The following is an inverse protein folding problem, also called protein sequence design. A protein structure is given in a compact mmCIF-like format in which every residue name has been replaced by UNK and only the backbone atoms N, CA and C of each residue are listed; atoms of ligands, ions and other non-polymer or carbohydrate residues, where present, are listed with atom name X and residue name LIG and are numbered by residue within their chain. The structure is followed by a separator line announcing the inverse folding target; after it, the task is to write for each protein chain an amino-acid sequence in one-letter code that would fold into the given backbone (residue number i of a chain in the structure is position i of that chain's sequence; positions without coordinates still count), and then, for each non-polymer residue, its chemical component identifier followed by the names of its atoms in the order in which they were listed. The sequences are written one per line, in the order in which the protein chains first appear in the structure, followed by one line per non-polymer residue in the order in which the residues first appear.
data_IF_590932874195
#
_entry.id   IF_590932874195
#
_cell.length_a   1.000
_cell.length_b   1.000
_cell.length_c   1.000
_cell.angle_alpha   90.00
_cell.angle_beta   90.00
_cell.angle_gamma   90.00
#
_symmetry.space_group_name_H-M   'P 1'
#
loop_
_entity.id
_entity.type
_entity.pdbx_description
1 polymer ?
#
# COMPACT_ATOMS: atom_id res chain seq x y z
N UNK A 1 -61.20 -10.99 4.92
CA UNK A 1 -60.24 -9.31 5.14
C UNK A 1 -59.46 -9.52 4.07
N UNK A 2 -59.65 -7.72 2.95
CA UNK A 2 -59.73 -7.68 1.92
C UNK A 2 -58.23 -6.79 2.34
N UNK A 3 -56.70 -7.37 1.84
CA UNK A 3 -55.56 -6.92 2.02
C UNK A 3 -55.61 -5.37 1.34
N UNK A 4 -55.71 -4.32 1.89
CA UNK A 4 -55.72 -2.86 0.74
C UNK A 4 -54.07 -3.24 -0.09
N UNK A 5 -53.94 -3.63 -1.09
CA UNK A 5 -52.73 -3.58 -1.99
C UNK A 5 -52.81 -1.69 -1.85
N UNK A 6 -51.85 -1.03 -1.24
CA UNK A 6 -51.09 -0.26 -2.16
C UNK A 6 -49.97 -0.06 -2.64
N UNK A 7 -50.46 0.60 -3.56
CA UNK A 7 -49.86 0.61 -5.01
C UNK A 7 -49.41 2.11 -4.78
N UNK A 8 -48.11 2.36 -4.04
CA UNK A 8 -47.29 3.61 -4.08
C UNK A 8 -46.17 3.16 -5.54
N UNK A 9 -46.78 4.05 -6.53
CA UNK A 9 -45.74 4.20 -7.57
C UNK A 9 -45.05 5.59 -7.48
N UNK A 10 -43.70 5.04 -7.14
CA UNK A 10 -42.43 6.20 -7.41
C UNK A 10 -42.37 7.08 -8.40
N UNK A 11 -42.70 8.13 -8.14
CA UNK A 11 -43.18 9.66 -9.26
C UNK A 11 -41.35 9.62 -9.84
N UNK A 12 -41.63 9.28 -11.63
CA UNK A 12 -40.28 9.57 -12.22
C UNK A 12 -39.67 11.19 -11.21
N UNK A 13 -40.39 11.95 -10.96
CA UNK A 13 -39.78 13.32 -10.46
C UNK A 13 -39.10 12.79 -9.55
N UNK A 14 -39.46 11.96 -8.44
CA UNK A 14 -38.82 11.41 -7.50
C UNK A 14 -37.48 11.02 -8.11
N UNK A 15 -37.40 10.13 -8.52
CA UNK A 15 -35.88 9.12 -8.97
C UNK A 15 -35.59 10.16 -9.80
N UNK A 16 -36.11 11.02 -10.73
CA UNK A 16 -35.34 12.32 -11.19
C UNK A 16 -33.94 12.74 -10.29
N UNK A 17 -34.99 13.95 -8.96
CA UNK A 17 -34.17 14.50 -7.81
C UNK A 17 -32.96 13.39 -7.22
N UNK A 18 -33.38 12.31 -7.08
CA UNK A 18 -32.29 11.36 -6.51
C UNK A 18 -30.87 10.79 -7.64
N UNK A 19 -31.03 10.95 -8.74
CA UNK A 19 -29.87 10.86 -9.69
C UNK A 19 -29.04 11.70 -9.77
N UNK A 20 -30.08 13.19 -10.02
CA UNK A 20 -29.16 14.62 -10.06
C UNK A 20 -28.49 14.62 -8.95
N UNK A 21 -29.31 14.03 -7.29
CA UNK A 21 -28.02 14.55 -6.09
C UNK A 21 -27.21 13.38 -6.15
N UNK A 22 -27.54 12.16 -6.36
CA UNK A 22 -25.58 11.05 -6.02
C UNK A 22 -24.82 11.52 -7.73
N UNK A 23 -25.52 12.22 -8.64
CA UNK A 23 -24.61 12.57 -9.50
C UNK A 23 -23.97 13.51 -8.99
N UNK A 24 -24.15 14.54 -8.11
CA UNK A 24 -23.44 16.07 -7.48
C UNK A 24 -22.18 14.93 -6.92
N UNK A 25 -22.74 14.48 -5.86
CA UNK A 25 -22.57 13.61 -4.58
C UNK A 25 -21.15 12.75 -5.16
N UNK A 26 -21.51 12.04 -6.16
CA UNK A 26 -20.57 10.91 -6.60
C UNK A 26 -19.28 11.78 -7.54
N UNK A 27 -19.32 12.99 -8.33
CA UNK A 27 -18.58 14.00 -8.94
C UNK A 27 -17.29 14.38 -7.50
N UNK A 28 -17.80 14.84 -6.49
CA UNK A 28 -16.80 15.11 -5.80
C UNK A 28 -15.82 13.95 -4.97
N UNK A 29 -17.30 12.73 -4.50
CA UNK A 29 -16.50 12.27 -4.09
C UNK A 29 -15.50 10.87 -5.20
N UNK A 30 -15.48 10.90 -6.02
CA UNK A 30 -14.13 10.03 -6.56
C UNK A 30 -13.25 10.85 -6.82
N UNK A 31 -12.90 12.41 -7.18
CA UNK A 31 -11.60 13.22 -6.51
C UNK A 31 -10.74 12.64 -5.61
N UNK A 32 -11.81 13.28 -4.24
CA UNK A 32 -11.21 12.54 -3.17
C UNK A 32 -11.19 11.02 -2.95
N UNK A 33 -11.77 10.16 -3.27
CA UNK A 33 -11.12 8.67 -3.03
C UNK A 33 -10.02 8.57 -4.09
N UNK A 34 -9.46 9.00 -5.18
CA UNK A 34 -8.21 8.58 -5.71
C UNK A 34 -6.92 8.98 -5.08
N UNK A 35 -7.44 10.45 -3.91
CA UNK A 35 -6.48 10.95 -3.37
C UNK A 35 -5.88 10.17 -2.39
N UNK A 36 -7.23 9.29 -1.64
CA UNK A 36 -6.86 8.60 -0.62
C UNK A 36 -6.28 6.96 -0.68
N UNK A 37 -6.52 6.76 -2.33
CA UNK A 37 -6.25 5.20 -2.49
C UNK A 37 -4.90 5.42 -2.94
N UNK A 38 -4.50 6.70 -3.32
CA UNK A 38 -2.59 7.18 -3.25
C UNK A 38 -2.37 6.55 -1.86
N UNK A 39 -2.50 7.25 -1.23
CA UNK A 39 -2.21 7.47 0.25
C UNK A 39 -2.34 6.37 1.11
N UNK A 40 -3.29 5.02 0.80
CA UNK A 40 -3.39 3.89 1.31
C UNK A 40 -2.81 2.98 0.69
N UNK A 41 -2.00 3.12 -0.72
CA UNK A 41 -1.01 2.49 -1.34
C UNK A 41 0.25 2.94 -0.72
N UNK A 42 0.45 4.11 -0.47
CA UNK A 42 2.18 4.65 0.02
C UNK A 42 2.00 4.01 1.97
N UNK A 43 0.87 4.33 2.28
CA UNK A 43 0.76 3.35 3.85
C UNK A 43 0.78 1.76 3.71
N UNK A 44 0.80 1.46 2.86
CA UNK A 44 1.08 -0.27 3.05
C UNK A 44 2.50 -0.21 2.63
N UNK A 45 3.00 0.50 1.76
CA UNK A 45 4.35 0.40 1.20
C UNK A 45 5.41 0.51 2.59
N UNK A 46 5.10 1.49 3.27
CA UNK A 46 5.83 1.69 4.88
C UNK A 46 5.58 0.79 5.59
N UNK A 47 4.35 0.08 5.49
CA UNK A 47 3.86 -1.00 6.91
C UNK A 47 4.99 -2.05 6.47
N UNK A 48 4.68 -2.75 5.47
CA UNK A 48 5.44 -3.93 4.69
C UNK A 48 7.35 -3.20 4.87
N UNK A 49 7.78 -2.25 4.66
CA UNK A 49 9.00 -2.02 4.90
C UNK A 49 9.23 -2.25 6.76
N UNK A 50 8.50 -1.49 7.14
CA UNK A 50 8.50 -1.43 8.71
C UNK A 50 8.83 -3.30 9.44
N UNK A 51 8.11 -3.92 8.62
CA UNK A 51 7.47 -5.83 9.49
C UNK A 51 8.72 -5.72 8.31
N UNK A 52 9.18 -5.50 7.16
CA UNK A 52 10.77 -6.37 6.62
C UNK A 52 11.96 -5.93 7.55
N UNK A 53 11.78 -4.56 7.93
CA UNK A 53 13.00 -4.56 8.95
C UNK A 53 13.19 -4.98 9.88
N UNK A 54 11.94 -5.17 10.75
CA UNK A 54 12.30 -5.76 12.17
C UNK A 54 12.84 -7.55 11.77
N UNK A 55 12.31 -8.21 11.06
CA UNK A 55 13.15 -9.70 10.35
C UNK A 55 14.27 -9.42 9.83
N UNK A 56 14.71 -8.47 8.92
CA UNK A 56 16.18 -8.17 8.84
C UNK A 56 16.68 -7.96 10.21
N UNK A 57 16.51 -6.52 10.89
CA UNK A 57 17.16 -6.32 12.46
C UNK A 57 17.02 -7.47 13.12
N UNK A 58 16.80 -7.83 13.04
CA UNK A 58 16.54 -9.66 14.06
C UNK A 58 17.58 -10.74 13.42
N UNK A 59 17.17 -10.71 12.18
CA UNK A 59 18.60 -11.84 11.21
C UNK A 59 20.14 -11.20 11.62
N UNK A 60 20.48 -9.70 11.99
CA UNK A 60 21.76 -9.32 11.29
C UNK A 60 21.61 -9.48 12.97
N UNK A 61 21.34 -9.27 14.43
CA UNK A 61 21.32 -9.51 15.27
C UNK A 61 21.63 -10.61 15.97
N UNK A 62 20.81 -11.69 15.45
CA UNK A 62 20.79 -13.06 15.76
C UNK A 62 22.33 -13.91 14.97
N UNK A 63 23.04 -12.76 14.40
CA UNK A 63 24.19 -13.12 13.44
C UNK A 63 24.12 -13.85 12.05
N UNK A 64 22.51 -14.30 11.53
CA UNK A 64 22.21 -14.72 10.69
C UNK A 64 22.08 -14.15 9.26
N UNK A 65 23.13 -14.62 8.13
CA UNK A 65 22.65 -14.39 6.81
C UNK A 65 21.43 -13.65 6.56
N UNK A 66 21.71 -12.32 5.67
CA UNK A 66 20.43 -11.90 4.89
C UNK A 66 20.76 -12.50 3.51
N UNK A 67 19.92 -13.55 3.55
CA UNK A 67 19.99 -13.84 1.93
C UNK A 67 18.42 -14.24 1.18
N UNK A 68 18.17 -14.77 0.06
CA UNK A 68 16.59 -14.59 -0.14
C UNK A 68 16.18 -16.05 0.81
N UNK A 69 16.99 -17.21 0.47
CA UNK A 69 16.81 -18.53 1.50
C UNK A 69 16.66 -18.52 2.65
N UNK A 70 17.01 -16.89 3.53
CA UNK A 70 16.75 -16.86 4.81
C UNK A 70 15.82 -16.17 4.79
N UNK A 71 14.82 -15.67 4.27
CA UNK A 71 13.34 -15.53 4.84
C UNK A 71 12.41 -16.22 4.61
N UNK A 72 12.15 -16.93 5.67
CA UNK A 72 10.63 -17.63 6.12
C UNK A 72 9.76 -17.46 4.45
N UNK A 73 8.86 -18.38 4.22
CA UNK A 73 7.73 -18.38 4.18
C UNK A 73 6.72 -17.37 4.68
N UNK A 74 6.88 -16.65 5.68
CA UNK A 74 5.68 -16.23 6.69
C UNK A 74 6.03 -14.34 6.76
N UNK A 75 7.59 -14.33 5.57
CA UNK A 75 7.57 -12.89 5.03
C UNK A 75 7.01 -12.55 3.97
N UNK A 76 5.91 -12.05 4.06
CA UNK A 76 4.90 -11.44 3.52
C UNK A 76 4.32 -10.39 3.33
N UNK A 77 4.76 -9.69 1.61
CA UNK A 77 4.50 -8.06 1.69
C UNK A 77 2.67 -8.04 1.13
N UNK A 78 2.50 -6.77 0.99
CA UNK A 78 0.64 -6.57 0.78
C UNK A 78 0.85 -6.96 -0.46
N UNK A 79 -0.18 -7.74 -1.73
CA UNK A 79 -0.09 -8.06 -2.79
C UNK A 79 0.37 -6.95 -3.84
N UNK A 80 1.04 -6.92 -4.74
CA UNK A 80 0.86 -5.58 -5.54
C UNK A 80 2.37 -4.05 -4.93
N UNK A 81 3.05 -4.69 -3.85
CA UNK A 81 3.82 -3.89 -2.94
C UNK A 81 5.19 -5.00 -3.29
N UNK A 82 6.43 -4.28 -3.58
CA UNK A 82 7.51 -5.40 -3.69
C UNK A 82 8.58 -4.02 -2.22
N UNK A 83 9.61 -5.12 -2.02
CA UNK A 83 10.80 -4.33 -1.01
C UNK A 83 11.91 -5.20 -1.46
N UNK A 84 12.82 -4.49 -2.12
CA UNK A 84 14.40 -4.81 -2.05
C UNK A 84 14.94 -4.43 -0.54
N UNK A 85 15.95 -5.70 -0.25
CA UNK A 85 16.40 -5.58 1.07
C UNK A 85 17.96 -5.58 0.47
N UNK A 86 18.88 -4.70 0.79
CA UNK A 86 20.25 -4.30 0.51
C UNK A 86 20.99 -4.57 1.93
N UNK A 87 22.04 -5.18 2.39
CA UNK A 87 22.83 -5.05 3.67
C UNK A 87 23.99 -4.71 3.07
N UNK A 88 24.65 -4.04 4.05
CA UNK A 88 26.28 -3.64 4.11
C UNK A 88 27.14 -3.82 5.59
N UNK A 89 27.57 -4.69 5.46
CA UNK A 89 28.31 -5.15 6.63
C UNK A 89 27.00 -5.61 7.83
N UNK A 90 27.04 -4.64 8.85
CA UNK A 90 26.00 -4.68 9.86
C UNK A 90 25.21 -3.52 9.44
N UNK A 91 24.75 -3.06 8.55
CA UNK A 91 24.01 -2.05 8.53
C UNK A 91 22.71 -2.76 7.31
N UNK A 92 21.24 -2.40 7.30
CA UNK A 92 21.05 -2.48 6.42
C UNK A 92 19.95 -1.30 5.73
N UNK A 93 19.55 -1.37 4.09
CA UNK A 93 18.64 -0.67 3.53
C UNK A 93 17.56 -1.02 2.53
N UNK A 94 16.58 -0.70 3.26
CA UNK A 94 15.09 -1.17 2.31
C UNK A 94 14.43 -0.27 1.58
N UNK A 95 14.45 -1.03 0.01
CA UNK A 95 13.51 0.03 -0.30
C UNK A 95 12.12 -0.83 -1.16
N UNK A 96 10.77 0.02 -0.50
CA UNK A 96 9.63 -0.48 -0.65
C UNK A 96 9.08 0.31 -1.81
N UNK A 97 8.60 0.06 -2.47
CA UNK A 97 7.72 0.34 -4.04
C UNK A 97 6.07 -0.48 -4.22
N UNK A 98 5.24 0.34 -4.47
CA UNK A 98 4.21 -0.13 -5.77
C UNK A 98 3.77 -0.70 -6.64
N UNK A 99 4.40 -1.91 -6.92
CA UNK A 99 4.39 -2.45 -8.40
C UNK A 99 3.48 -2.70 -9.05
N UNK A 100 1.82 -2.29 -8.60
CA UNK A 100 1.35 -2.61 -9.44
C UNK A 100 0.26 -1.57 -9.56
N UNK A 101 -0.12 -0.54 -10.57
CA UNK A 101 -1.29 0.25 -10.55
C UNK A 101 -1.25 1.72 -10.60
N UNK A 102 -0.59 2.16 -10.51
CA UNK A 102 -0.38 4.24 -10.49
C UNK A 102 1.21 4.86 -11.22
N UNK A 103 0.64 5.45 -12.17
CA UNK A 103 1.69 6.15 -12.86
C UNK A 103 2.51 7.30 -11.70
N UNK A 104 3.92 6.74 -11.63
CA UNK A 104 4.90 7.30 -10.89
C UNK A 104 4.85 6.33 -9.58
N UNK A 105 5.26 5.49 -9.04
CA UNK A 105 5.37 4.77 -8.13
C UNK A 105 6.33 5.07 -7.38
N UNK A 106 6.62 6.06 -6.42
CA UNK A 106 7.35 6.23 -5.50
C UNK A 106 8.06 5.66 -4.81
N UNK A 107 10.01 5.49 -4.64
CA UNK A 107 10.30 3.91 -3.80
C UNK A 107 10.06 5.24 -2.16
N UNK A 108 10.13 4.40 -1.35
CA UNK A 108 10.00 4.48 0.11
C UNK A 108 11.25 4.16 0.72
N UNK A 109 12.42 4.38 0.90
CA UNK A 109 13.82 3.93 1.66
C UNK A 109 13.45 3.81 3.11
N UNK A 110 13.58 2.85 3.73
CA UNK A 110 13.78 2.43 5.23
C UNK A 110 15.18 2.08 6.02
N UNK A 111 15.84 2.85 6.95
CA UNK A 111 17.11 2.03 6.59
C UNK A 111 17.22 2.04 8.70
N UNK A 112 18.27 1.62 9.59
CA UNK A 112 18.36 1.94 10.67
C UNK A 112 18.10 3.17 11.48
N UNK A 113 18.11 4.12 10.94
CA UNK A 113 17.61 5.77 11.34
C UNK A 113 16.22 5.88 10.98
N UNK A 114 16.07 4.87 10.01
CA UNK A 114 14.34 5.04 9.71
C UNK A 114 13.74 5.17 8.52
N UNK A 115 12.25 5.59 8.29
CA UNK A 115 12.10 6.04 7.37
C UNK A 115 12.58 7.46 6.74
N UNK A 116 13.07 7.71 5.66
CA UNK A 116 14.01 8.91 5.22
C UNK A 116 12.64 9.65 4.09
N UNK A 117 13.04 10.66 4.01
CA UNK A 117 12.66 11.51 3.55
C UNK A 117 12.23 11.08 1.85
N UNK A 118 11.11 11.41 0.40
CA UNK A 118 10.21 11.36 -0.55
C UNK A 118 11.35 11.57 -1.47
N UNK A 119 12.29 12.27 -1.25
CA UNK A 119 13.71 12.44 -1.65
C UNK A 119 14.78 11.36 -2.08
N UNK A 120 15.07 10.30 -0.83
CA UNK A 120 15.81 9.34 -1.35
C UNK A 120 14.41 7.83 -2.16
N UNK A 121 14.87 7.70 -3.12
CA UNK A 121 14.78 6.93 -4.02
C UNK A 121 15.24 5.81 -4.08
N UNK A 122 16.43 5.41 -3.34
CA UNK A 122 17.36 4.01 -3.60
C UNK A 122 18.13 4.01 -2.56
N UNK A 123 18.51 2.67 -2.14
CA UNK A 123 19.92 2.26 -1.76
C UNK A 123 21.04 2.47 -2.33
N UNK A 124 22.32 2.33 -1.58
CA UNK A 124 23.58 2.46 -1.90
C UNK A 124 23.73 0.61 -2.20
N UNK A 125 24.18 0.30 -3.62
CA UNK A 125 24.72 -0.94 -4.03
C UNK A 125 23.51 -2.01 -4.39
N UNK A 126 23.87 -3.11 -4.14
CA UNK A 126 22.11 -4.20 -5.77
C UNK A 126 22.17 -4.41 -4.45
N UNK A 127 20.50 -4.58 -4.77
CA UNK A 127 19.80 -5.08 -3.56
C UNK A 127 20.31 -6.68 -3.74
N UNK A 128 19.90 -7.54 -2.35
CA UNK A 128 20.34 -8.96 -2.84
C UNK A 128 19.09 -9.94 -2.56
N UNK A 129 17.60 -9.55 -2.07
CA UNK A 129 16.70 -10.15 -1.61
C UNK A 129 15.53 -9.39 -2.55
N UNK A 130 14.61 -9.09 -3.46
CA UNK A 130 13.39 -9.12 -3.43
C UNK A 130 12.05 -9.19 -3.52
N UNK A 131 11.28 -8.89 -2.59
CA UNK A 131 9.80 -9.81 -2.13
C UNK A 131 8.65 -8.66 -2.85
N UNK A 132 8.01 -9.55 -3.19
CA UNK A 132 6.75 -9.23 -4.09
C UNK A 132 5.82 -10.18 -4.14
#
# INVERSE_FOLDING_TARGET
MRLLRGDGGFSLVELLVVIAIIGVLSAIGIGVFMGQRARAVDASVKSDLRTVATVVSGMLADGVPVEASSFGADVRVTPGNGVAVHVVGDSFCLVGRAVTGTRGTQSWVLDGEGLRDRAVSSCPGSAIVEIT
#
